data_IF_422611284798
#
_entry.id   IF_422611284798
#
_cell.length_a   1.000
_cell.length_b   1.000
_cell.length_c   1.000
_cell.angle_alpha   90.00
_cell.angle_beta   90.00
_cell.angle_gamma   90.00
#
_symmetry.space_group_name_H-M   'P 1'
#
loop_
_entity.id
_entity.type
_entity.pdbx_description
1 polymer ?
#
# COMPACT_ATOMS: atom_id res chain seq x y z
N UNK A 1 27.69 18.07 24.70
CA UNK A 1 26.97 18.50 23.19
C UNK A 1 27.54 18.05 21.94
N UNK A 2 27.04 16.87 21.32
CA UNK A 2 27.06 16.28 20.35
C UNK A 2 26.00 16.78 18.80
N UNK A 3 26.45 17.55 18.19
CA UNK A 3 25.77 18.12 16.88
C UNK A 3 25.51 17.11 16.17
N UNK A 4 24.22 16.39 16.37
CA UNK A 4 23.41 16.27 15.17
C UNK A 4 23.38 16.36 13.49
N UNK A 5 24.55 16.65 13.09
CA UNK A 5 24.10 16.92 11.69
C UNK A 5 23.24 15.75 10.73
N UNK A 6 21.96 16.60 10.86
CA UNK A 6 21.00 16.38 9.97
C UNK A 6 20.71 16.91 8.72
N UNK A 7 21.96 15.39 8.10
CA UNK A 7 21.47 15.34 6.41
C UNK A 7 20.62 15.39 5.99
N UNK A 8 20.30 16.64 5.06
CA UNK A 8 19.17 17.33 4.85
C UNK A 8 18.39 15.96 3.41
N UNK A 9 17.93 14.86 3.82
CA UNK A 9 17.56 13.96 2.56
C UNK A 9 16.72 14.28 1.80
N UNK A 10 16.73 15.23 0.83
CA UNK A 10 15.50 15.75 -0.28
C UNK A 10 14.96 14.36 -0.99
N UNK A 11 13.89 13.90 -0.88
CA UNK A 11 13.29 12.95 -1.90
C UNK A 11 12.61 13.32 -2.75
N UNK A 12 13.09 13.37 -4.26
CA UNK A 12 11.93 14.03 -5.45
C UNK A 12 11.37 12.87 -5.71
N UNK A 13 9.78 13.14 -5.92
CA UNK A 13 8.83 12.14 -6.47
C UNK A 13 7.91 13.11 -7.64
N UNK A 14 8.32 11.84 -8.76
CA UNK A 14 8.01 12.30 -9.67
C UNK A 14 6.20 11.43 -10.19
N UNK A 15 5.05 12.18 -10.62
CA UNK A 15 4.10 11.58 -11.08
C UNK A 15 4.41 11.78 -12.84
N UNK A 16 4.25 10.03 -13.25
CA UNK A 16 4.43 9.69 -14.42
C UNK A 16 2.96 9.23 -15.28
N UNK A 17 2.83 9.58 -15.92
CA UNK A 17 1.12 9.25 -17.05
C UNK A 17 1.68 8.14 -18.08
N UNK A 18 1.12 6.97 -17.78
CA UNK A 18 1.55 6.08 -19.03
C UNK A 18 0.42 6.38 -19.77
N UNK A 19 1.00 6.26 -21.14
CA UNK A 19 0.65 6.01 -22.56
C UNK A 19 1.03 4.68 -22.80
N UNK A 20 -0.05 4.60 -24.28
CA UNK A 20 0.04 3.41 -25.51
C UNK A 20 0.94 3.64 -26.08
N UNK A 21 1.82 2.86 -26.64
CA UNK A 21 3.14 3.05 -27.77
C UNK A 21 1.94 2.78 -28.94
N UNK A 22 1.28 3.20 -29.98
CA UNK A 22 0.71 2.87 -30.79
C UNK A 22 1.56 2.22 -32.22
N UNK A 23 3.19 2.51 -32.11
CA UNK A 23 3.73 2.22 -33.10
C UNK A 23 4.70 0.91 -32.38
N UNK A 24 4.60 0.31 -31.93
CA UNK A 24 5.27 -1.10 -31.26
C UNK A 24 4.10 -2.37 -31.92
N UNK A 25 2.93 -2.45 -33.02
CA UNK A 25 2.77 -3.02 -33.55
C UNK A 25 3.42 -4.26 -33.81
N UNK A 26 4.03 -5.11 -33.53
CA UNK A 26 5.04 -5.98 -34.69
C UNK A 26 5.05 -7.53 -33.34
N UNK A 27 3.80 -7.55 -34.08
CA UNK A 27 3.88 -9.60 -33.82
C UNK A 27 3.67 -9.48 -31.93
N UNK A 28 2.25 -9.83 -31.74
CA UNK A 28 1.88 -10.90 -30.61
C UNK A 28 2.48 -10.72 -29.27
N UNK A 29 3.12 -9.25 -28.80
CA UNK A 29 3.40 -8.74 -27.65
C UNK A 29 1.74 -7.52 -27.29
N UNK A 30 1.89 -7.65 -26.55
CA UNK A 30 0.94 -7.02 -25.62
C UNK A 30 1.19 -5.84 -25.58
N UNK A 31 0.10 -4.92 -25.83
CA UNK A 31 0.56 -3.09 -26.13
C UNK A 31 1.16 -2.80 -24.82
N UNK A 32 2.40 -2.00 -25.72
CA UNK A 32 3.41 -1.98 -24.48
C UNK A 32 3.20 0.18 -23.76
N UNK A 33 2.75 -0.32 -22.95
CA UNK A 33 2.89 0.27 -21.63
C UNK A 33 3.96 1.39 -21.44
N UNK A 34 4.11 2.58 -21.80
CA UNK A 34 5.16 3.65 -21.60
C UNK A 34 4.63 4.91 -21.33
N UNK A 35 6.17 4.97 -20.40
CA UNK A 35 5.82 6.44 -19.59
C UNK A 35 6.93 7.66 -19.83
N UNK A 36 6.16 8.45 -20.09
CA UNK A 36 6.23 9.68 -20.60
C UNK A 36 7.92 10.52 -20.30
N UNK A 37 8.19 11.29 -20.82
CA UNK A 37 9.47 11.74 -20.76
C UNK A 37 10.91 11.26 -20.74
N UNK A 38 11.01 10.22 -22.32
CA UNK A 38 11.62 8.93 -22.24
C UNK A 38 12.20 8.18 -21.35
N UNK A 39 13.12 7.82 -21.94
CA UNK A 39 14.28 6.47 -20.95
C UNK A 39 15.14 6.89 -19.96
N UNK A 40 15.25 8.62 -19.99
CA UNK A 40 16.26 9.03 -18.52
C UNK A 40 15.58 8.43 -17.19
N UNK A 41 14.46 8.89 -16.89
CA UNK A 41 13.70 8.67 -15.24
C UNK A 41 13.53 7.30 -15.30
N UNK A 42 13.97 6.10 -16.05
CA UNK A 42 13.83 4.66 -15.80
C UNK A 42 15.11 4.44 -15.31
N UNK A 43 16.02 5.44 -15.80
CA UNK A 43 17.28 4.57 -15.59
C UNK A 43 18.17 5.54 -13.92
N UNK A 44 17.94 7.00 -13.58
CA UNK A 44 17.80 7.87 -12.96
C UNK A 44 16.99 7.28 -11.31
N UNK A 45 16.05 7.07 -11.50
CA UNK A 45 14.98 6.75 -10.08
C UNK A 45 15.25 5.44 -9.71
N UNK A 46 15.14 5.64 -7.92
CA UNK A 46 15.61 4.41 -6.93
C UNK A 46 14.91 3.61 -6.77
N UNK A 47 13.17 4.47 -7.03
CA UNK A 47 12.40 3.28 -6.74
C UNK A 47 11.53 3.72 -7.73
N UNK A 48 10.70 2.49 -8.62
CA UNK A 48 9.33 2.67 -9.23
C UNK A 48 8.49 1.93 -8.66
N UNK A 49 7.40 2.95 -8.64
CA UNK A 49 5.62 2.09 -8.51
C UNK A 49 4.69 2.41 -9.66
N UNK A 50 4.17 1.11 -10.04
CA UNK A 50 3.22 1.26 -11.11
C UNK A 50 2.04 1.03 -10.05
N UNK A 51 1.08 1.70 -10.08
CA UNK A 51 0.13 2.23 -9.31
C UNK A 51 -1.44 1.99 -10.66
N UNK A 52 -1.95 1.00 -10.31
CA UNK A 52 -3.39 0.43 -10.60
C UNK A 52 -4.54 0.58 -9.84
N UNK A 53 -5.84 0.64 -10.77
CA UNK A 53 -6.93 0.94 -10.05
C UNK A 53 -7.44 -0.43 -10.66
N UNK A 54 -8.00 -1.48 -9.46
CA UNK A 54 -8.21 -2.37 -9.96
C UNK A 54 -9.94 -2.56 -9.92
N UNK A 55 -10.52 -2.64 -8.93
CA UNK A 55 -12.38 -2.71 -8.61
C UNK A 55 -12.46 -1.34 -7.56
N UNK A 56 -13.89 -1.15 -7.98
CA UNK A 56 -14.63 -0.16 -7.68
C UNK A 56 -15.04 -1.06 -6.11
N UNK A 57 -15.19 -0.21 -4.97
CA UNK A 57 -15.62 -0.51 -4.32
C UNK A 57 -17.14 0.15 -4.21
N UNK A 58 -18.43 -0.64 -3.64
CA UNK A 58 -19.99 -0.15 -3.86
C UNK A 58 -20.48 -1.06 -2.40
N UNK A 59 -21.03 0.42 -2.05
CA UNK A 59 -21.96 0.30 -0.43
C UNK A 59 -23.18 0.26 -1.00
N UNK A 60 -23.77 -0.61 -0.92
CA UNK A 60 -25.44 -0.54 -1.16
C UNK A 60 -25.48 -0.31 -2.67
N UNK A 61 -25.85 0.83 -3.12
CA UNK A 61 -26.30 1.48 -4.85
C UNK A 61 -24.90 2.60 -4.89
N UNK A 62 -24.14 2.96 -4.39
CA UNK A 62 -23.47 4.33 -4.14
C UNK A 62 -22.07 3.29 -4.26
N UNK A 63 -21.15 3.88 -5.07
CA UNK A 63 -19.58 4.32 -5.32
C UNK A 63 -18.91 4.81 -4.15
N UNK A 64 -18.46 4.39 -3.26
CA UNK A 64 -18.19 4.51 -2.23
C UNK A 64 -16.75 4.52 -2.03
N UNK A 65 -16.22 3.85 -2.75
CA UNK A 65 -14.26 4.20 -2.82
C UNK A 65 -13.97 2.65 -4.34
N UNK A 66 -12.49 2.68 -4.26
CA UNK A 66 -11.67 2.20 -4.91
C UNK A 66 -10.26 0.99 -4.63
N UNK A 67 -10.29 0.09 -4.87
CA UNK A 67 -8.97 -0.92 -4.39
C UNK A 67 -7.98 -0.61 -5.82
N UNK A 68 -6.91 0.03 -5.25
CA UNK A 68 -5.72 0.47 -5.74
C UNK A 68 -5.14 -0.72 -5.78
N UNK A 69 -4.15 -1.38 -6.69
CA UNK A 69 -2.57 -1.92 -7.10
C UNK A 69 -1.73 -1.14 -6.83
N UNK A 70 -0.48 -1.67 -5.80
CA UNK A 70 0.66 -0.62 -5.93
C UNK A 70 1.69 -2.09 -5.84
N UNK A 71 2.32 -1.76 -7.20
CA UNK A 71 3.44 -2.69 -7.74
C UNK A 71 4.55 -1.96 -7.60
N UNK A 72 5.86 -2.46 -7.14
CA UNK A 72 7.23 -2.01 -7.18
C UNK A 72 8.20 -2.74 -8.09
N UNK A 73 7.95 -1.92 -9.53
CA UNK A 73 8.47 -2.58 -10.13
C UNK A 73 10.20 -2.15 -10.57
N UNK A 74 10.89 -1.05 -9.68
CA UNK A 74 12.24 -1.17 -9.44
C UNK A 74 12.21 -0.56 -7.88
N UNK A 75 13.33 -1.09 -7.59
CA UNK A 75 14.03 -0.90 -6.26
C UNK A 75 15.26 -1.43 -6.16
N UNK A 76 16.05 -0.16 -5.64
CA UNK A 76 17.32 0.05 -5.34
C UNK A 76 17.99 -0.11 -4.08
N UNK A 77 17.29 -0.23 -3.02
CA UNK A 77 17.55 -0.49 -1.98
C UNK A 77 17.03 -1.73 -1.18
N UNK A 78 15.99 -2.31 -1.34
CA UNK A 78 15.69 -3.52 -1.30
C UNK A 78 14.95 -4.27 -2.33
N UNK A 79 14.54 -5.78 -1.81
CA UNK A 79 14.15 -7.08 -2.78
C UNK A 79 12.75 -6.14 -3.41
N UNK A 80 13.10 -6.35 -5.04
CA UNK A 80 11.79 -5.45 -6.09
C UNK A 80 10.95 -6.71 -6.17
N UNK A 81 9.99 -5.87 -7.21
CA UNK A 81 8.63 -7.14 -7.54
C UNK A 81 7.80 -7.46 -6.11
N UNK A 82 7.69 -6.59 -5.11
CA UNK A 82 6.76 -6.69 -3.90
C UNK A 82 5.29 -5.89 -4.64
N UNK A 83 4.28 -6.60 -4.47
CA UNK A 83 2.77 -5.99 -4.66
C UNK A 83 2.09 -5.71 -3.42
N UNK A 84 1.32 -4.48 -3.50
CA UNK A 84 0.65 -3.91 -2.10
C UNK A 84 -0.85 -3.60 -2.66
N UNK A 85 -2.17 -4.27 -2.24
CA UNK A 85 -3.22 -4.16 -2.52
C UNK A 85 -3.73 -2.84 -1.22
N UNK A 86 -4.10 -1.75 -1.71
CA UNK A 86 -5.02 -0.86 -1.00
C UNK A 86 -6.10 0.08 -1.04
N UNK A 87 -7.18 0.20 -0.08
CA UNK A 87 -8.19 0.33 -0.39
C UNK A 87 -8.45 1.79 0.23
N UNK A 88 -8.82 2.51 -0.98
CA UNK A 88 -9.03 3.89 -0.70
C UNK A 88 -10.72 4.47 -0.82
N UNK A 89 -11.10 4.95 0.27
CA UNK A 89 -12.29 6.14 0.45
C UNK A 89 -12.27 7.15 -0.35
N UNK A 90 -13.89 7.46 -1.45
CA UNK A 90 -13.63 8.64 -1.33
C UNK A 90 -13.99 9.86 -0.38
N UNK A 91 -13.44 10.94 -0.28
CA UNK A 91 -13.45 12.18 0.96
C UNK A 91 -12.10 11.42 1.87
N UNK A 92 -11.93 10.32 2.10
CA UNK A 92 -11.21 10.28 3.30
C UNK A 92 -9.94 10.01 2.77
N UNK A 93 -9.80 9.14 1.62
CA UNK A 93 -8.33 8.88 1.21
C UNK A 93 -7.73 7.56 1.40
N UNK A 94 -7.12 7.01 1.77
CA UNK A 94 -6.57 5.81 1.86
C UNK A 94 -6.94 5.58 3.25
N UNK A 95 -7.58 4.64 3.17
CA UNK A 95 -8.10 3.62 4.61
C UNK A 95 -6.91 2.49 5.15
N UNK A 96 -5.98 3.62 6.08
CA UNK A 96 -5.06 2.70 6.75
C UNK A 96 -5.14 2.06 7.87
N UNK A 97 -6.39 1.90 8.37
CA UNK A 97 -7.06 1.12 9.58
C UNK A 97 -7.67 0.09 9.01
N UNK A 98 -7.82 -0.58 8.01
CA UNK A 98 -8.43 -1.50 7.07
C UNK A 98 -6.54 -2.23 6.70
N UNK A 99 -6.26 -1.36 6.35
CA UNK A 99 -4.82 -2.54 5.97
C UNK A 99 -4.48 -2.67 7.36
N UNK A 100 -4.13 -1.92 8.40
CA UNK A 100 -3.65 -2.73 9.22
C UNK A 100 -4.27 -3.66 10.15
N UNK A 101 -5.79 -3.90 10.10
CA UNK A 101 -6.34 -4.99 10.11
C UNK A 101 -6.13 -6.25 9.15
N UNK A 102 -6.38 -5.86 8.08
CA UNK A 102 -5.70 -7.19 6.63
C UNK A 102 -5.06 -7.68 7.24
N UNK A 103 -3.63 -7.01 7.17
CA UNK A 103 -2.30 -7.11 7.64
C UNK A 103 -2.02 -8.10 9.01
N UNK A 104 -2.48 -7.68 9.98
CA UNK A 104 -2.38 -7.99 10.89
C UNK A 104 -2.63 -9.26 11.36
N UNK A 105 -4.25 -9.35 10.62
CA UNK A 105 -5.25 -10.79 10.42
C UNK A 105 -4.45 -11.97 9.67
N UNK A 106 -3.83 -11.00 8.66
CA UNK A 106 -2.62 -12.15 7.68
C UNK A 106 -1.37 -12.51 8.49
N UNK A 107 -0.71 -11.96 9.57
CA UNK A 107 0.51 -12.31 10.10
C UNK A 107 -0.12 -13.26 11.37
N UNK A 108 -1.56 -13.57 11.83
CA UNK A 108 -1.56 -13.63 13.54
C UNK A 108 -1.57 -13.08 14.25
N UNK A 109 -1.17 -11.80 13.86
CA UNK A 109 -1.09 -11.12 15.52
C UNK A 109 -2.44 -10.36 15.92
N UNK A 110 -3.50 -10.87 14.76
CA UNK A 110 -5.06 -10.63 15.26
C UNK A 110 -5.42 -11.84 14.89
N UNK A 111 -6.49 -12.72 16.07
CA UNK A 111 -7.48 -13.46 15.19
C UNK A 111 -8.28 -13.43 14.83
N UNK A 112 -8.60 -13.91 13.44
CA UNK A 112 -9.84 -13.68 12.60
C UNK A 112 -10.36 -14.96 13.01
N UNK A 113 -11.94 -14.69 13.66
CA UNK A 113 -12.57 -15.82 13.56
C UNK A 113 -13.51 -15.58 12.63
N UNK A 114 -14.60 -16.79 11.99
CA UNK A 114 -15.30 -16.90 10.96
C UNK A 114 -16.20 -15.59 10.99
N UNK A 115 -16.78 -14.97 11.96
CA UNK A 115 -17.57 -13.94 11.20
C UNK A 115 -17.18 -12.71 12.95
N UNK A 116 -15.36 -12.54 12.96
CA UNK A 116 -15.18 -11.32 13.97
C UNK A 116 -13.76 -11.72 13.09
N UNK A 117 -12.62 -10.42 14.63
CA UNK A 117 -11.77 -9.57 15.00
C UNK A 117 -11.62 -9.90 16.44
N UNK A 118 -10.69 -10.61 16.66
CA UNK A 118 -10.49 -10.16 18.46
C UNK A 118 -9.07 -9.32 18.34
N UNK A 119 -9.13 -7.91 18.92
CA UNK A 119 -8.14 -7.45 19.19
C UNK A 119 -8.24 -7.20 20.43
N UNK A 120 -6.83 -7.39 20.93
CA UNK A 120 -6.19 -7.33 21.93
C UNK A 120 -7.61 -7.88 23.71
N UNK A 121 -8.16 -8.87 23.03
CA UNK A 121 -8.90 -9.18 23.90
C UNK A 121 -10.43 -8.75 24.05
N UNK A 122 -10.47 -7.87 22.70
CA UNK A 122 -12.20 -7.10 22.59
C UNK A 122 -12.49 -8.02 21.45
N UNK A 123 -13.49 -8.56 21.74
CA UNK A 123 -14.25 -9.46 20.23
C UNK A 123 -15.36 -8.21 18.85
N UNK A 124 -14.77 -8.23 17.55
CA UNK A 124 -15.78 -7.81 17.11
C UNK A 124 -16.13 -8.31 16.32
N UNK A 125 -17.55 -8.66 15.96
CA UNK A 125 -18.56 -9.21 15.08
C UNK A 125 -18.16 -8.59 13.50
N UNK A 126 -18.40 -7.34 13.37
CA UNK A 126 -18.35 -6.98 12.01
C UNK A 126 -16.93 -6.14 11.87
N UNK A 127 -16.19 -6.45 10.34
CA UNK A 127 -15.42 -6.06 9.76
C UNK A 127 -15.07 -4.11 10.21
N UNK A 128 -16.62 -3.27 10.12
CA UNK A 128 -16.76 -1.93 9.98
C UNK A 128 -16.65 -1.75 11.25
N UNK A 129 -16.88 -2.36 12.23
CA UNK A 129 -17.12 -2.40 13.91
C UNK A 129 -15.77 -2.56 14.15
N UNK A 130 -14.46 -2.99 13.68
CA UNK A 130 -13.06 -3.32 13.83
C UNK A 130 -12.39 -2.47 13.14
N UNK A 131 -13.28 -1.74 12.06
CA UNK A 131 -12.56 -0.40 12.08
C UNK A 131 -12.08 0.84 12.37
N UNK A 132 -13.75 0.74 12.87
CA UNK A 132 -14.12 2.21 13.89
C UNK A 132 -13.04 1.84 15.59
N UNK A 133 -13.14 0.96 15.90
CA UNK A 133 -12.05 0.85 16.71
C UNK A 133 -10.83 1.39 17.05
N UNK A 134 -10.19 0.70 15.52
CA UNK A 134 -8.28 1.15 15.64
C UNK A 134 -8.70 2.36 14.87
N UNK A 135 -9.52 3.29 14.37
CA UNK A 135 -10.11 4.22 14.50
C UNK A 135 -9.63 5.28 15.22
N UNK A 136 -10.99 5.31 16.42
CA UNK A 136 -10.82 5.57 17.96
C UNK A 136 -9.94 5.54 18.80
N UNK A 137 -8.92 4.24 18.35
CA UNK A 137 -7.75 4.22 19.40
C UNK A 137 -6.49 4.21 18.75
N UNK A 138 -5.61 5.50 18.21
CA UNK A 138 -5.00 5.70 18.04
C UNK A 138 -3.20 4.43 17.97
N UNK A 139 -3.58 4.44 19.75
CA UNK A 139 -2.56 4.11 20.62
C UNK A 139 -2.68 2.66 20.20
N UNK A 140 -3.51 1.47 20.12
CA UNK A 140 -3.71 0.09 19.77
C UNK A 140 -3.41 0.23 18.43
N UNK A 141 -3.28 0.98 17.71
CA UNK A 141 -2.95 0.94 15.67
C UNK A 141 -1.55 1.03 15.66
N UNK A 142 -1.09 1.80 16.85
CA UNK A 142 0.44 2.07 16.82
C UNK A 142 1.10 1.04 16.97
N UNK A 143 0.54 0.40 18.62
CA UNK A 143 1.14 -0.59 18.91
C UNK A 143 1.22 -1.93 17.78
N UNK A 144 -0.06 -2.05 16.88
CA UNK A 144 -0.42 -3.02 15.84
C UNK A 144 0.65 -2.87 14.79
N UNK A 145 0.88 -1.44 14.58
CA UNK A 145 1.80 -1.55 13.50
C UNK A 145 3.46 -1.52 13.78
N UNK A 146 3.99 -0.83 14.80
CA UNK A 146 5.33 -1.72 15.30
C UNK A 146 5.53 -3.09 15.37
N UNK A 147 4.60 -4.00 16.15
CA UNK A 147 4.68 -4.89 16.32
C UNK A 147 4.97 -5.97 14.69
N UNK A 148 4.19 -5.55 13.58
CA UNK A 148 3.30 -5.68 12.51
C UNK A 148 5.22 -5.32 11.36
N UNK A 149 5.63 -3.85 12.10
CA UNK A 149 6.85 -3.59 10.88
C UNK A 149 8.37 -4.37 11.90
N UNK A 150 8.44 -4.59 13.15
CA UNK A 150 9.48 -5.43 13.47
C UNK A 150 9.21 -6.85 12.69
N UNK A 151 8.38 -8.00 12.79
CA UNK A 151 8.20 -9.18 12.25
C UNK A 151 8.31 -8.88 10.48
N UNK A 152 8.14 -7.66 9.97
CA UNK A 152 8.11 -7.51 8.53
C UNK A 152 9.39 -7.23 7.97
N UNK A 153 10.36 -6.00 8.79
CA UNK A 153 11.42 -5.63 8.27
C UNK A 153 12.34 -5.85 9.25
N UNK A 154 12.75 -6.18 10.73
CA UNK A 154 13.31 -7.00 11.01
C UNK A 154 13.74 -8.69 10.56
N UNK A 155 13.80 -8.45 9.46
CA UNK A 155 14.43 -10.30 9.48
C UNK A 155 15.88 -10.57 9.83
N UNK A 156 15.88 -11.48 10.66
CA UNK A 156 17.29 -11.97 10.87
C UNK A 156 17.49 -12.70 9.52
N UNK A 157 18.72 -12.22 9.17
CA UNK A 157 18.89 -13.16 7.51
C UNK A 157 19.16 -14.28 8.30
#
# INVERSE_FOLDING_TARGET
MKKTMTSLVLFLITCNVVRTNLRSRHGFREQDEVTCGGNALKFYAAVRMRIRRNCLLHTEDKVTGVTISVEVIKNKLAPAMKKANLNMRFGRGLCHEEEILEMAAKHKIISKEENGYWIKGVFFKDHLAAEQFLAANNDVASDLVDVLRDQLLNRPS
#
